data_IF_077338654904
#
_entry.id   IF_077338654904
#
_cell.length_a   1.000
_cell.length_b   1.000
_cell.length_c   1.000
_cell.angle_alpha   90.00
_cell.angle_beta   90.00
_cell.angle_gamma   90.00
#
_symmetry.space_group_name_H-M   'P 1'
#
loop_
_entity.id
_entity.type
_entity.pdbx_description
1 polymer ?
#
# COMPACT_ATOMS: atom_id res chain seq x y z
N UNK A 1 5.52 -62.97 28.82
CA UNK A 1 4.70 -62.58 27.59
C UNK A 1 5.21 -62.10 26.71
N UNK A 2 5.11 -62.71 25.36
CA UNK A 2 5.58 -62.66 24.19
C UNK A 2 4.15 -61.35 23.33
N UNK A 3 5.59 -60.27 23.52
CA UNK A 3 5.17 -59.24 22.71
C UNK A 3 4.91 -58.88 21.32
N UNK A 4 3.09 -58.43 21.05
CA UNK A 4 2.80 -58.94 19.89
C UNK A 4 2.48 -57.14 19.27
N UNK A 5 2.33 -56.94 17.86
CA UNK A 5 1.82 -55.93 17.27
C UNK A 5 0.95 -56.16 16.16
N UNK A 6 0.18 -55.26 15.71
CA UNK A 6 -1.01 -55.33 14.89
C UNK A 6 0.19 -55.18 13.39
N UNK A 7 -0.06 -56.00 12.46
CA UNK A 7 0.33 -55.42 10.92
C UNK A 7 -0.25 -54.33 9.93
N UNK A 8 0.18 -53.14 9.70
CA UNK A 8 -0.50 -52.22 9.49
C UNK A 8 -1.30 -52.54 8.08
N UNK A 9 -1.40 -53.26 7.46
CA UNK A 9 -1.87 -53.86 6.07
C UNK A 9 -2.38 -54.57 6.24
N UNK A 10 -2.48 -56.31 7.00
CA UNK A 10 -3.55 -57.25 7.13
C UNK A 10 -4.30 -57.02 8.49
N UNK A 11 -4.02 -56.63 9.89
CA UNK A 11 -4.16 -56.43 11.07
C UNK A 11 -4.07 -57.64 11.50
N UNK A 12 -3.35 -58.33 11.13
CA UNK A 12 -2.67 -59.70 11.71
C UNK A 12 -2.03 -59.44 13.17
N UNK A 13 -2.17 -59.96 14.09
CA UNK A 13 -1.11 -60.46 15.24
C UNK A 13 0.01 -60.32 14.76
N UNK A 14 1.06 -59.79 15.01
CA UNK A 14 2.33 -60.58 14.75
C UNK A 14 3.28 -60.51 15.90
N UNK A 15 4.71 -61.22 15.52
CA UNK A 15 5.73 -60.56 16.67
C UNK A 15 6.41 -59.28 16.00
N UNK A 16 6.39 -58.36 17.53
CA UNK A 16 7.03 -57.13 17.96
C UNK A 16 8.02 -57.13 16.85
N UNK A 17 9.18 -58.03 16.73
CA UNK A 17 10.47 -58.09 16.03
C UNK A 17 10.38 -58.45 14.86
N UNK A 18 9.25 -58.60 14.35
CA UNK A 18 9.28 -59.04 13.03
C UNK A 18 9.00 -57.47 11.61
N UNK A 19 9.91 -57.75 11.04
CA UNK A 19 10.29 -57.14 9.75
C UNK A 19 9.11 -57.26 8.89
N UNK A 20 8.81 -58.27 8.50
CA UNK A 20 8.08 -58.46 7.43
C UNK A 20 6.91 -59.49 7.88
N UNK A 21 6.04 -58.76 7.60
CA UNK A 21 4.25 -59.60 8.39
C UNK A 21 4.30 -61.18 7.58
N UNK A 22 4.40 -62.23 8.00
CA UNK A 22 3.94 -63.23 7.44
C UNK A 22 3.01 -63.97 7.47
N UNK A 23 2.30 -63.30 7.47
CA UNK A 23 0.66 -63.76 6.73
C UNK A 23 0.34 -63.04 5.38
N UNK A 24 0.30 -61.66 5.18
CA UNK A 24 0.45 -60.97 4.05
C UNK A 24 1.69 -60.23 2.82
N UNK A 25 3.43 -60.79 4.18
CA UNK A 25 4.34 -60.50 3.22
C UNK A 25 4.86 -58.81 3.23
N UNK A 26 3.74 -58.11 4.14
CA UNK A 26 3.81 -56.51 4.09
C UNK A 26 5.41 -56.57 4.85
N UNK A 27 6.34 -55.32 4.46
CA UNK A 27 7.71 -55.53 5.16
C UNK A 27 7.56 -53.94 5.87
N UNK A 28 8.01 -54.00 6.53
CA UNK A 28 7.70 -52.87 7.89
C UNK A 28 8.70 -51.81 7.47
N UNK A 29 8.63 -50.46 6.96
CA UNK A 29 9.58 -49.38 6.71
C UNK A 29 9.73 -49.32 8.07
N UNK A 30 11.09 -49.08 7.86
CA UNK A 30 12.26 -48.38 9.09
C UNK A 30 12.59 -46.93 8.79
N UNK A 31 12.20 -46.08 8.93
CA UNK A 31 12.81 -44.89 8.31
C UNK A 31 13.93 -44.51 9.46
N UNK A 32 15.34 -44.69 9.66
CA UNK A 32 16.49 -44.29 10.01
C UNK A 32 16.73 -43.53 10.62
N UNK A 33 16.44 -43.02 12.45
CA UNK A 33 16.80 -41.58 12.52
C UNK A 33 17.73 -40.89 12.19
N UNK A 34 19.19 -41.32 11.44
CA UNK A 34 19.83 -40.56 10.86
C UNK A 34 19.25 -39.51 9.35
N UNK A 35 18.22 -40.06 8.96
CA UNK A 35 17.95 -39.34 7.56
C UNK A 35 16.64 -37.82 7.69
N UNK A 36 16.40 -38.08 9.65
CA UNK A 36 15.52 -37.08 9.81
C UNK A 36 16.54 -35.87 10.35
N UNK A 37 17.54 -36.07 11.21
CA UNK A 37 18.35 -34.86 11.00
C UNK A 37 19.32 -34.37 9.73
N UNK A 38 19.98 -34.95 8.65
CA UNK A 38 20.27 -34.16 7.50
C UNK A 38 19.12 -33.36 7.24
N UNK A 39 17.81 -33.83 7.10
CA UNK A 39 16.87 -33.15 6.86
C UNK A 39 16.44 -31.50 7.29
N UNK A 40 16.47 -31.75 9.03
CA UNK A 40 16.33 -30.58 9.59
C UNK A 40 17.55 -29.67 9.51
N UNK A 41 18.89 -30.19 9.07
CA UNK A 41 19.84 -29.33 9.45
C UNK A 41 19.84 -28.16 8.14
N UNK A 42 19.33 -28.85 6.64
CA UNK A 42 19.13 -28.22 5.17
C UNK A 42 17.85 -27.10 6.04
N UNK A 43 17.05 -27.36 6.11
CA UNK A 43 15.90 -26.80 6.30
C UNK A 43 16.63 -25.25 7.12
N UNK A 44 17.17 -25.62 8.46
CA UNK A 44 17.35 -24.76 9.43
C UNK A 44 18.62 -23.39 8.69
N UNK A 45 19.55 -24.64 7.32
CA UNK A 45 20.89 -23.75 6.48
C UNK A 45 19.73 -22.45 5.72
N UNK A 46 18.83 -23.65 5.30
CA UNK A 46 17.81 -22.55 4.28
C UNK A 46 16.95 -21.09 4.62
N UNK A 47 16.50 -21.92 5.74
CA UNK A 47 16.10 -20.57 6.44
C UNK A 47 17.09 -19.59 7.06
N UNK A 48 18.33 -19.86 8.09
CA UNK A 48 18.99 -18.91 7.96
C UNK A 48 20.41 -18.03 6.60
N UNK A 49 19.79 -18.53 5.54
CA UNK A 49 20.00 -17.62 3.89
C UNK A 49 19.10 -17.03 3.66
N UNK A 50 17.68 -17.92 4.16
CA UNK A 50 16.87 -16.30 3.93
C UNK A 50 16.30 -15.48 5.08
N UNK A 51 17.09 -15.48 5.78
CA UNK A 51 17.60 -14.36 6.97
C UNK A 51 18.46 -13.49 7.12
N UNK A 52 19.81 -14.07 6.45
CA UNK A 52 20.66 -13.30 6.07
C UNK A 52 20.52 -12.46 4.92
N UNK A 53 19.64 -12.93 3.26
CA UNK A 53 18.88 -12.33 2.53
C UNK A 53 18.22 -11.33 2.66
N UNK A 54 17.34 -11.38 3.71
CA UNK A 54 16.38 -10.41 4.01
C UNK A 54 17.17 -9.17 5.30
N UNK A 55 18.16 -9.44 6.14
CA UNK A 55 19.03 -8.81 6.57
C UNK A 55 19.72 -7.92 5.66
N UNK A 56 20.06 -8.19 4.19
CA UNK A 56 20.90 -7.93 3.78
C UNK A 56 20.65 -7.20 2.85
N UNK A 57 19.26 -6.97 2.05
CA UNK A 57 18.26 -6.50 1.41
C UNK A 57 18.16 -5.06 2.12
N UNK A 58 17.58 -5.39 3.57
CA UNK A 58 17.04 -3.84 4.77
C UNK A 58 18.55 -3.29 5.02
N UNK A 59 19.81 -3.93 4.47
CA UNK A 59 21.29 -3.08 4.58
C UNK A 59 21.08 -2.13 3.50
N UNK A 60 21.14 -2.92 2.40
CA UNK A 60 21.25 -1.71 1.02
C UNK A 60 19.76 -0.81 1.24
N UNK A 61 19.17 -1.32 1.49
CA UNK A 61 17.51 0.03 1.64
C UNK A 61 18.22 1.24 2.91
N UNK A 62 19.13 0.59 3.47
CA UNK A 62 19.75 2.00 4.39
C UNK A 62 20.88 2.86 3.71
N UNK A 63 21.22 2.80 3.13
CA UNK A 63 22.44 3.06 2.15
C UNK A 63 21.53 4.00 0.95
N UNK A 64 20.90 3.46 0.59
CA UNK A 64 20.05 4.32 -0.60
C UNK A 64 19.05 5.53 0.12
N UNK A 65 18.54 5.36 1.42
CA UNK A 65 17.96 6.53 1.89
C UNK A 65 19.30 7.43 2.02
N UNK A 66 18.39 8.61 1.13
CA UNK A 66 18.54 10.13 1.53
C UNK A 66 18.77 10.49 3.01
N UNK A 67 19.82 11.05 3.52
CA UNK A 67 20.25 11.58 4.63
C UNK A 67 18.74 11.87 5.23
N UNK A 68 17.90 11.33 5.90
CA UNK A 68 16.96 12.06 6.23
C UNK A 68 17.16 13.21 7.67
N UNK A 69 18.20 13.71 7.44
CA UNK A 69 18.28 15.79 7.53
C UNK A 69 16.97 15.97 7.31
N UNK A 70 15.95 16.34 7.77
CA UNK A 70 14.63 16.43 8.02
C UNK A 70 14.31 17.62 6.58
N UNK A 71 13.65 16.34 6.00
CA UNK A 71 12.33 16.41 5.05
C UNK A 71 11.60 17.40 5.56
N UNK A 72 12.05 18.58 6.32
CA UNK A 72 11.30 19.38 6.60
C UNK A 72 9.94 19.71 5.49
N UNK A 73 8.80 19.93 6.72
CA UNK A 73 7.84 19.95 5.73
C UNK A 73 7.24 21.63 5.11
N UNK A 74 8.64 22.06 4.67
CA UNK A 74 8.73 23.11 3.87
C UNK A 74 7.91 23.29 2.69
N UNK A 75 7.29 24.06 2.39
CA UNK A 75 6.00 23.68 1.43
C UNK A 75 7.01 23.85 0.11
N UNK A 76 7.08 22.83 -0.70
CA UNK A 76 7.96 23.11 -2.22
C UNK A 76 7.13 23.80 -3.17
N UNK A 77 6.09 22.85 -3.04
CA UNK A 77 4.35 23.29 -3.58
C UNK A 77 3.21 24.62 -2.84
N UNK A 78 3.26 25.54 -3.22
CA UNK A 78 2.43 26.62 -2.47
C UNK A 78 0.34 26.28 -3.38
N UNK A 79 -0.25 26.17 -2.09
CA UNK A 79 -2.08 26.04 -2.41
C UNK A 79 -2.03 27.57 -2.58
N UNK A 80 -2.76 28.19 -2.70
CA UNK A 80 -3.53 29.40 -3.27
C UNK A 80 -5.02 28.78 -3.35
N UNK A 81 -5.42 29.32 -1.80
CA UNK A 81 -6.99 29.84 -2.24
C UNK A 81 -7.69 30.48 -2.87
N UNK A 82 -8.54 31.06 -3.43
CA UNK A 82 -9.60 31.92 -3.92
C UNK A 82 -10.20 32.77 -2.64
N UNK A 83 -9.61 33.85 -2.82
CA UNK A 83 -10.25 34.93 -1.59
C UNK A 83 -11.93 34.53 -1.57
N UNK A 84 -12.30 34.75 0.09
CA UNK A 84 -13.95 34.73 0.14
C UNK A 84 -14.26 33.20 0.32
N UNK A 85 -13.12 31.69 0.05
CA UNK A 85 -13.68 30.69 0.39
C UNK A 85 -13.25 30.16 1.36
N UNK A 86 -14.11 29.45 2.39
CA UNK A 86 -14.19 29.31 3.28
C UNK A 86 -13.82 27.42 3.52
N UNK A 87 -13.02 26.71 4.02
CA UNK A 87 -12.66 25.30 4.05
C UNK A 87 -14.15 24.46 4.90
N UNK A 88 -14.45 23.59 4.09
CA UNK A 88 -15.49 22.28 4.83
C UNK A 88 -14.35 21.69 5.33
N UNK A 89 -14.68 21.73 7.05
CA UNK A 89 -13.87 21.43 8.16
C UNK A 89 -14.29 19.72 8.03
N UNK A 90 -13.31 19.28 8.85
CA UNK A 90 -13.65 17.71 8.90
C UNK A 90 -15.04 17.32 9.81
N UNK A 91 -15.54 16.54 9.25
CA UNK A 91 -16.95 15.74 9.68
C UNK A 91 -17.29 14.72 8.77
N UNK A 92 -18.62 14.28 8.96
CA UNK A 92 -19.35 13.26 8.00
C UNK A 92 -20.13 14.21 7.40
N UNK A 93 -20.43 14.32 6.14
CA UNK A 93 -21.18 15.04 5.11
C UNK A 93 -22.19 13.82 4.23
N UNK A 94 -23.20 13.96 3.78
CA UNK A 94 -24.01 13.29 3.36
C UNK A 94 -24.02 14.23 1.34
N UNK A 95 -23.67 13.95 0.72
CA UNK A 95 -23.48 14.75 -0.48
C UNK A 95 -24.99 15.05 -0.97
N UNK A 96 -25.09 15.85 -1.42
CA UNK A 96 -26.37 16.71 -2.06
C UNK A 96 -26.73 17.44 -0.53
N UNK A 97 -26.34 17.09 0.62
CA UNK A 97 -26.98 17.91 1.99
C UNK A 97 -26.13 19.14 2.12
N UNK A 98 -25.81 20.00 1.97
CA UNK A 98 -24.96 20.86 2.30
C UNK A 98 -23.60 20.98 1.68
N UNK A 99 -23.01 19.67 1.21
CA UNK A 99 -22.13 19.51 0.16
C UNK A 99 -22.63 19.20 -0.76
N UNK A 100 -21.69 20.10 -2.33
CA UNK A 100 -22.79 19.52 -3.42
C UNK A 100 -21.75 18.37 -3.83
N UNK A 101 -22.09 17.70 -4.95
CA UNK A 101 -21.61 16.84 -5.62
C UNK A 101 -20.66 17.37 -6.78
N UNK A 102 -19.16 17.43 -7.12
CA UNK A 102 -18.27 17.77 -7.66
C UNK A 102 -16.70 16.85 -7.18
N UNK A 103 -15.82 17.67 -7.91
CA UNK A 103 -14.65 17.38 -7.23
C UNK A 103 -13.85 18.53 -6.39
N UNK A 104 -12.98 17.65 -5.44
CA UNK A 104 -12.78 18.90 -4.01
C UNK A 104 -11.48 18.36 -4.23
N UNK A 105 -10.47 19.30 -3.51
CA UNK A 105 -9.07 19.44 -3.00
C UNK A 105 -8.93 18.90 -1.80
N UNK A 106 -8.43 18.13 -1.05
CA UNK A 106 -8.36 17.89 0.73
C UNK A 106 -7.25 18.04 1.29
N UNK A 107 -6.92 18.92 2.02
CA UNK A 107 -6.08 19.80 2.67
C UNK A 107 -5.55 18.96 4.14
N UNK A 108 -4.37 18.34 4.26
CA UNK A 108 -4.20 18.27 5.37
C UNK A 108 -4.15 19.44 6.65
N UNK A 109 -4.99 19.58 7.49
CA UNK A 109 -4.83 20.83 8.30
C UNK A 109 -3.84 21.03 9.10
N UNK A 110 -3.23 19.86 10.02
CA UNK A 110 -2.17 19.63 11.05
C UNK A 110 -0.85 18.74 10.36
N UNK A 111 0.08 19.47 10.06
CA UNK A 111 1.58 19.00 9.70
C UNK A 111 1.98 17.73 10.58
N UNK A 112 1.73 17.77 11.84
CA UNK A 112 2.15 16.91 12.67
C UNK A 112 1.48 15.07 12.51
N UNK A 113 0.33 15.36 11.92
CA UNK A 113 0.04 13.67 11.68
C UNK A 113 -0.59 13.68 10.54
N UNK A 114 -1.07 13.07 9.26
CA UNK A 114 -1.58 12.77 8.96
C UNK A 114 -3.27 12.25 8.63
N UNK A 115 -3.52 13.63 7.59
CA UNK A 115 -5.26 13.73 7.57
C UNK A 115 -5.67 12.29 7.22
N UNK A 116 -7.18 12.05 7.44
CA UNK A 116 -8.02 11.00 6.43
C UNK A 116 -9.35 11.06 5.90
N UNK A 117 -9.47 10.56 5.15
CA UNK A 117 -10.82 10.47 4.46
C UNK A 117 -11.46 9.28 3.91
N UNK A 118 -12.31 9.04 4.38
CA UNK A 118 -13.44 7.54 3.87
C UNK A 118 -14.62 8.23 2.57
N UNK A 119 -14.64 7.70 2.01
CA UNK A 119 -16.18 8.06 1.03
C UNK A 119 -16.17 6.70 0.82
N UNK A 120 -18.01 6.54 1.20
CA UNK A 120 -19.00 5.56 0.92
C UNK A 120 -19.80 6.00 -0.18
N UNK A 121 -20.91 4.87 -0.17
CA UNK A 121 -21.84 4.51 -1.31
C UNK A 121 -23.43 5.01 -0.04
N UNK A 122 -23.27 5.03 1.11
CA UNK A 122 -24.43 5.18 1.36
C UNK A 122 -23.79 5.25 3.33
N UNK A 123 -24.51 5.70 4.00
CA UNK A 123 -24.36 6.25 5.04
C UNK A 123 -24.43 4.61 6.41
N UNK A 124 -23.57 3.54 5.60
CA UNK A 124 -23.41 2.47 6.42
C UNK A 124 -22.48 2.06 6.84
N UNK A 125 -22.26 1.35 8.06
CA UNK A 125 -20.48 0.67 8.54
C UNK A 125 -20.50 -0.62 7.77
N UNK A 126 -20.97 -0.48 5.95
CA UNK A 126 -20.67 -1.89 5.93
C UNK A 126 -19.08 -1.80 5.43
N UNK A 127 -18.09 -2.82 4.99
CA UNK A 127 -17.24 -2.39 4.21
C UNK A 127 -17.60 -2.53 2.46
N UNK A 128 -18.57 -3.50 2.12
CA UNK A 128 -19.11 -3.45 0.81
C UNK A 128 -19.46 -1.45 0.43
N UNK A 129 -19.91 -0.73 1.32
CA UNK A 129 -20.32 0.58 0.83
C UNK A 129 -18.91 1.36 0.57
N UNK A 130 -17.75 1.05 1.51
CA UNK A 130 -16.88 1.78 0.91
C UNK A 130 -15.99 2.11 -0.61
N UNK A 131 -15.92 3.16 -1.10
CA UNK A 131 -15.90 3.42 -2.27
C UNK A 131 -13.89 3.57 -2.23
N UNK A 132 -13.66 4.68 -1.21
CA UNK A 132 -12.55 4.70 -1.42
C UNK A 132 -11.99 5.26 0.38
N UNK A 133 -11.12 5.05 0.39
CA UNK A 133 -10.29 6.05 1.64
C UNK A 133 -9.07 6.12 1.35
N UNK A 134 -8.49 7.03 2.47
CA UNK A 134 -7.11 7.22 2.16
C UNK A 134 -6.49 8.09 3.17
N UNK A 135 -4.76 7.80 4.01
CA UNK A 135 -4.63 9.38 4.14
C UNK A 135 -3.82 10.02 3.51
N UNK A 136 -3.90 11.32 4.29
CA UNK A 136 -3.71 12.70 3.38
C UNK A 136 -2.22 13.23 3.96
N UNK A 137 -1.23 12.99 3.74
CA UNK A 137 0.01 13.78 3.91
C UNK A 137 0.08 15.01 3.53
N UNK A 138 0.10 15.56 2.44
CA UNK A 138 0.00 17.08 1.94
C UNK A 138 -1.59 17.02 1.36
N UNK A 139 -1.34 16.77 0.76
CA UNK A 139 -3.40 16.45 -0.33
C UNK A 139 -3.79 15.79 -1.01
N UNK A 140 -5.15 15.44 -1.18
CA UNK A 140 -5.26 14.51 -2.26
C UNK A 140 -6.23 14.96 -2.94
N UNK A 141 -7.53 14.53 -4.02
CA UNK A 141 -8.05 15.12 -4.97
C UNK A 141 -9.50 14.23 -4.63
N UNK A 142 -10.87 14.62 -4.43
CA UNK A 142 -11.94 13.37 -4.30
C UNK A 142 -12.92 13.83 -5.26
N UNK A 143 -13.57 12.95 -6.01
CA UNK A 143 -14.78 13.68 -7.07
C UNK A 143 -16.05 12.83 -5.86
N UNK A 144 -16.85 13.24 -5.61
CA UNK A 144 -18.03 12.96 -5.20
C UNK A 144 -19.33 13.32 -5.86
N UNK A 145 -20.26 11.98 -5.86
CA UNK A 145 -21.87 12.38 -6.11
C UNK A 145 -22.70 12.12 -4.89
N UNK A 146 -24.11 12.91 -5.70
CA UNK A 146 -25.33 12.82 -5.04
C UNK A 146 -25.57 11.84 -3.78
N UNK A 147 -25.89 11.48 -2.94
CA UNK A 147 -26.08 10.51 -1.98
C UNK A 147 -24.94 9.63 -1.16
N UNK A 148 -24.22 9.95 -1.65
CA UNK A 148 -22.78 9.29 -1.08
C UNK A 148 -22.61 10.14 0.48
N UNK A 149 -21.51 9.65 1.57
CA UNK A 149 -21.46 9.97 2.45
C UNK A 149 -19.32 9.97 2.40
N UNK A 150 -19.14 11.37 2.89
CA UNK A 150 -17.65 11.58 2.96
C UNK A 150 -17.32 12.23 4.30
N UNK A 151 -16.34 11.27 4.89
CA UNK A 151 -15.54 11.82 6.04
C UNK A 151 -14.45 12.44 6.39
N UNK A 152 -14.24 13.23 6.37
CA UNK A 152 -12.87 13.75 6.89
C UNK A 152 -12.53 14.00 8.35
N UNK A 153 -11.13 13.83 8.18
CA UNK A 153 -10.49 13.87 9.57
C UNK A 153 -9.13 14.65 9.93
N UNK A 154 -8.70 15.54 9.79
CA UNK A 154 -7.90 16.48 10.48
C UNK A 154 -7.38 16.63 8.90
N UNK A 155 -8.82 17.22 8.17
CA UNK A 155 -8.35 17.62 6.65
C UNK A 155 -9.35 19.33 6.87
N UNK A 156 -8.90 20.25 5.64
CA UNK A 156 -9.63 20.92 4.79
C UNK A 156 -10.06 20.71 3.87
N UNK A 157 -11.02 20.91 3.19
CA UNK A 157 -11.87 20.35 1.95
C UNK A 157 -12.33 21.82 1.21
N UNK A 158 -11.77 21.99 0.01
CA UNK A 158 -12.09 23.11 -0.55
C UNK A 158 -12.39 22.38 -1.87
N UNK A 159 -13.89 23.26 -2.89
CA UNK A 159 -13.87 23.22 -4.69
C UNK A 159 -12.46 22.89 -5.30
N UNK A 160 -12.17 21.81 -5.74
CA UNK A 160 -11.04 21.81 -6.99
C UNK A 160 -10.56 23.18 -7.46
N UNK A 161 -11.57 23.63 -8.46
CA UNK A 161 -11.43 24.82 -9.00
C UNK A 161 -11.70 26.01 -8.56
N UNK A 162 -11.29 26.24 -6.99
CA UNK A 162 -11.24 27.19 -5.62
C UNK A 162 -9.44 27.49 -5.59
N UNK A 163 -8.84 26.50 -6.31
CA UNK A 163 -7.27 26.59 -5.81
C UNK A 163 -6.55 26.46 -6.48
N UNK A 164 -5.33 27.03 -6.48
CA UNK A 164 -4.36 27.31 -7.71
C UNK A 164 -3.24 26.84 -7.03
N UNK A 165 -2.26 26.50 -8.05
CA UNK A 165 -1.26 25.69 -7.96
C UNK A 165 0.34 26.21 -8.04
N UNK A 166 1.28 26.29 -7.10
CA UNK A 166 2.50 26.77 -8.02
C UNK A 166 3.23 25.57 -8.55
N UNK A 167 4.28 25.67 -9.00
CA UNK A 167 5.31 24.48 -9.56
C UNK A 167 6.02 24.17 -7.99
N UNK A 168 6.53 23.12 -7.48
CA UNK A 168 7.17 23.27 -6.60
C UNK A 168 9.01 24.15 -6.69
N UNK A 169 9.29 24.22 -5.89
CA UNK A 169 10.57 25.10 -5.61
C UNK A 169 12.03 24.59 -6.24
N UNK A 170 11.93 23.66 -5.32
CA UNK A 170 13.34 22.20 -5.59
C UNK A 170 12.87 21.77 -6.26
N UNK A 171 11.97 21.51 -6.93
CA UNK A 171 11.57 20.39 -8.44
C UNK A 171 11.00 18.96 -7.76
N UNK A 172 10.56 18.70 -6.42
CA UNK A 172 10.26 17.67 -5.50
C UNK A 172 8.74 18.19 -5.89
N UNK A 173 8.24 16.71 -5.71
CA UNK A 173 6.70 16.83 -5.77
C UNK A 173 6.67 15.69 -4.77
N UNK A 174 5.93 16.08 -2.96
CA UNK A 174 5.70 15.39 -2.27
C UNK A 174 4.44 14.02 -2.26
N UNK A 175 4.58 13.19 -1.18
CA UNK A 175 3.62 12.03 -1.35
C UNK A 175 2.33 12.72 -0.92
N UNK A 176 1.25 11.99 -1.54
CA UNK A 176 -0.21 13.17 -1.91
C UNK A 176 -0.47 12.78 -3.64
N UNK A 177 -1.86 13.14 -3.83
CA UNK A 177 -2.47 12.80 -5.50
C UNK A 177 -1.95 13.98 -5.91
N UNK A 178 -1.93 14.37 -7.81
CA UNK A 178 -1.56 14.78 -8.77
C UNK A 178 -2.27 14.95 -9.61
N UNK A 179 -3.13 15.82 -10.18
CA UNK A 179 -4.18 16.02 -11.74
C UNK A 179 -2.99 16.70 -12.70
N UNK A 180 -2.94 15.48 -13.41
CA UNK A 180 -2.01 16.17 -14.35
C UNK A 180 -2.74 16.79 -15.33
N UNK A 181 -1.89 18.18 -15.71
CA UNK A 181 -2.63 19.19 -16.91
C UNK A 181 -2.85 20.37 -15.54
N UNK A 182 -2.81 19.85 -13.87
CA UNK A 182 -3.25 20.73 -13.15
C UNK A 182 -1.98 21.40 -12.45
N UNK A 183 -1.49 20.52 -11.60
CA UNK A 183 -0.94 20.36 -10.15
C UNK A 183 0.27 19.65 -10.54
N UNK A 184 0.48 19.03 -12.17
CA UNK A 184 1.24 18.65 -12.27
C UNK A 184 1.16 18.53 -13.76
N UNK A 185 2.42 19.18 -14.61
CA UNK A 185 2.10 18.34 -15.88
C UNK A 185 2.26 17.34 -16.59
N UNK A 186 2.05 17.16 -17.54
CA UNK A 186 2.09 15.97 -18.50
C UNK A 186 3.62 15.93 -18.55
N UNK A 187 4.12 14.59 -18.79
CA UNK A 187 5.51 14.69 -19.16
C UNK A 187 6.11 13.03 -18.40
N UNK A 188 7.85 13.11 -19.13
CA UNK A 188 8.47 11.81 -18.39
C UNK A 188 8.68 11.95 -17.10
N UNK A 189 8.70 11.07 -15.72
CA UNK A 189 8.90 11.93 -14.18
C UNK A 189 10.09 10.63 -13.71
N UNK A 190 11.05 10.72 -12.70
CA UNK A 190 11.28 10.02 -12.32
C UNK A 190 10.99 10.03 -10.65
N UNK A 191 10.52 8.98 -10.03
CA UNK A 191 9.85 8.81 -8.54
C UNK A 191 11.21 8.00 -8.37
N UNK A 192 11.55 8.37 -6.65
CA UNK A 192 12.52 8.04 -6.00
C UNK A 192 11.49 7.52 -4.64
N UNK A 193 12.00 6.22 -4.09
CA UNK A 193 11.27 5.45 -3.11
C UNK A 193 11.93 6.12 -1.53
N UNK A 194 11.50 6.64 -0.67
CA UNK A 194 11.81 6.56 0.66
C UNK A 194 11.34 5.79 1.81
N UNK A 195 10.53 4.90 1.71
CA UNK A 195 10.55 3.52 2.72
C UNK A 195 10.20 2.29 1.62
N UNK A 196 9.91 0.97 2.11
CA UNK A 196 9.94 -0.03 1.97
C UNK A 196 8.50 -0.40 1.69
N UNK A 197 7.64 0.64 1.90
CA UNK A 197 6.41 0.70 1.29
C UNK A 197 6.18 1.46 0.25
N UNK A 198 7.26 2.27 -0.35
CA UNK A 198 6.84 3.21 -1.50
C UNK A 198 6.06 2.87 -2.54
N UNK A 199 5.35 3.19 -3.10
CA UNK A 199 4.55 2.99 -3.86
C UNK A 199 3.18 4.06 -4.87
N UNK A 200 3.32 3.65 -5.94
CA UNK A 200 2.79 4.69 -6.14
C UNK A 200 1.27 4.18 -7.41
N UNK A 201 0.69 5.05 -7.45
CA UNK A 201 -1.22 4.39 -8.44
C UNK A 201 -1.06 5.57 -9.49
N UNK A 202 -1.12 5.79 -11.04
CA UNK A 202 -1.91 6.28 -11.96
C UNK A 202 -3.17 5.72 -12.24
N UNK A 203 -4.52 6.97 -12.04
CA UNK A 203 -5.90 6.64 -12.18
C UNK A 203 -6.57 7.57 -13.19
N UNK A 204 -7.36 7.17 -13.47
CA UNK A 204 -8.32 8.21 -14.68
C UNK A 204 -8.76 9.30 -13.84
N UNK A 205 -9.18 9.37 -12.44
CA UNK A 205 -9.96 10.13 -11.92
C UNK A 205 -9.62 10.13 -10.54
N UNK A 206 -10.42 10.76 -9.99
CA UNK A 206 -10.44 10.95 -8.12
C UNK A 206 -11.90 10.28 -7.54
N UNK A 207 -12.80 9.36 -8.09
CA UNK A 207 -13.67 8.65 -7.83
C UNK A 207 -13.60 7.40 -6.77
N UNK A 208 -11.88 7.40 -6.56
CA UNK A 208 -11.34 6.15 -6.14
C UNK A 208 -12.72 4.63 -6.65
N UNK A 209 -13.25 4.44 -7.69
CA UNK A 209 -12.97 3.42 -8.32
C UNK A 209 -12.08 2.33 -8.69
N UNK A 210 -12.57 1.23 -8.57
CA UNK A 210 -11.48 0.09 -8.76
C UNK A 210 -11.11 0.09 -9.80
N UNK A 211 -12.43 0.12 -10.87
CA UNK A 211 -12.31 0.43 -12.45
C UNK A 211 -11.49 1.43 -13.39
N UNK A 212 -10.76 2.39 -12.30
CA UNK A 212 -9.94 3.24 -12.83
C UNK A 212 -8.11 3.64 -12.77
N UNK A 213 -8.00 2.68 -12.01
CA UNK A 213 -6.44 2.18 -12.26
C UNK A 213 -5.91 1.84 -13.56
N UNK A 214 -5.01 2.50 -13.58
CA UNK A 214 -4.45 2.36 -15.03
C UNK A 214 -3.02 2.05 -14.94
N UNK A 215 -2.59 2.08 -13.64
CA UNK A 215 -1.26 1.47 -13.64
C UNK A 215 -1.07 1.88 -11.91
N UNK A 216 0.03 0.71 -11.32
CA UNK A 216 0.15 0.87 -9.80
C UNK A 216 1.40 -0.25 -9.92
N UNK A 217 2.34 0.11 -8.55
CA UNK A 217 3.60 -0.33 -8.10
C UNK A 217 3.61 -0.34 -7.00
N UNK A 218 4.82 -1.17 -6.48
CA UNK A 218 5.77 -0.82 -5.50
C UNK A 218 6.94 -0.94 -6.09
N UNK A 219 7.74 0.01 -5.58
CA UNK A 219 9.30 0.49 -6.14
C UNK A 219 10.22 0.25 -4.78
N UNK A 220 11.27 -0.57 -5.24
CA UNK A 220 12.27 -0.21 -4.38
C UNK A 220 13.29 0.44 -4.69
N UNK A 221 13.45 1.01 -5.98
CA UNK A 221 14.68 1.61 -6.57
C UNK A 221 13.92 2.94 -7.32
N UNK A 222 14.67 4.01 -7.93
CA UNK A 222 14.15 5.08 -8.37
C UNK A 222 14.17 4.47 -9.88
N UNK A 223 12.19 4.89 -10.46
CA UNK A 223 11.48 4.34 -11.73
C UNK A 223 11.15 5.22 -12.45
N UNK A 224 11.65 5.17 -13.78
CA UNK A 224 10.44 6.38 -14.65
C UNK A 224 8.89 6.16 -14.66
N UNK A 225 8.49 6.98 -14.40
CA UNK A 225 6.86 6.99 -14.97
C UNK A 225 6.68 7.85 -16.17
N UNK A 226 5.40 7.68 -17.16
CA UNK A 226 4.83 8.81 -17.83
C UNK A 226 3.78 9.00 -17.69
N UNK A 227 3.03 10.49 -17.10
CA UNK A 227 1.67 10.92 -17.02
C UNK A 227 1.32 11.83 -18.38
N UNK A 228 0.27 11.79 -18.46
CA UNK A 228 -0.87 12.11 -19.48
C UNK A 228 -1.42 13.02 -18.69
N UNK A 229 -2.00 14.37 -19.30
CA UNK A 229 -3.37 14.54 -19.54
C UNK A 229 -4.34 13.91 -18.91
N UNK A 230 -5.17 14.82 -17.69
CA UNK A 230 -6.31 14.20 -17.27
C UNK A 230 -6.15 13.01 -16.56
N UNK A 231 -4.75 12.49 -16.18
CA UNK A 231 -4.36 11.12 -15.07
C UNK A 231 -4.19 11.83 -13.51
N UNK A 232 -4.60 11.18 -13.27
CA UNK A 232 -4.43 11.40 -11.92
C UNK A 232 -2.91 10.93 -10.99
N UNK A 233 -1.95 10.85 -10.33
CA UNK A 233 -1.07 10.06 -9.87
C UNK A 233 -1.02 10.26 -8.42
N UNK A 234 -1.13 9.03 -7.55
CA UNK A 234 -1.32 8.78 -6.41
C UNK A 234 0.27 8.28 -5.72
N UNK A 235 1.12 9.36 -5.15
CA UNK A 235 2.31 8.64 -4.37
C UNK A 235 2.13 8.57 -2.73
N UNK A 236 2.63 7.18 -2.40
CA UNK A 236 2.78 6.93 -0.71
C UNK A 236 4.17 6.54 -0.51
N UNK A 237 4.66 7.11 0.18
CA UNK A 237 6.38 6.79 0.71
C UNK A 237 7.18 7.47 -0.54
N UNK A 238 7.15 8.35 -1.12
CA UNK A 238 8.22 8.08 -2.63
C UNK A 238 8.04 9.73 -3.23
N UNK A 239 8.96 9.96 -4.09
CA UNK A 239 8.82 11.72 -4.27
C UNK A 239 9.07 11.37 -5.79
N UNK A 240 8.46 12.38 -5.94
CA UNK A 240 8.62 12.80 -7.80
C UNK A 240 9.96 14.03 -7.94
N UNK A 241 10.68 13.69 -9.09
CA UNK A 241 11.67 14.58 -9.27
C UNK A 241 11.69 14.91 -10.74
N UNK A 242 10.77 16.11 -10.96
CA UNK A 242 10.79 17.02 -11.69
C UNK A 242 12.36 17.41 -12.59
N UNK A 243 13.39 17.26 -12.05
CA UNK A 243 14.79 17.44 -12.59
C UNK A 243 15.01 16.03 -12.98
N UNK A 244 15.64 15.74 -14.06
CA UNK A 244 16.13 14.88 -15.14
C UNK A 244 17.81 14.62 -14.84
#
# INVERSE_FOLDING_TARGET
>A
MNQIRVCEACRSKIPMEAKICPNCGHKKNSISPLRTWGTIFIMVMLVALGLYKVQNKSQEYRDFSLPIEAVSFSESQTIQKAEGVNPIKGGTYEIGKGVQAGEYIIINSDNSYPGFFELKKTNSDKFEDIIGNGSVYNYSMITVSEGQVLELNNVDMYPFNSVAFSEPTDGIYKPGMYKVGANIKAGSYKIIPSDINSNYKIVKDSTYSRDNILETDYIDKATYINLKDNQYIIIEDAVISSKL
#
